data_IF_537478992137
#
_entry.id   IF_537478992137
#
_cell.length_a   1.000
_cell.length_b   1.000
_cell.length_c   1.000
_cell.angle_alpha   90.00
_cell.angle_beta   90.00
_cell.angle_gamma   90.00
#
_symmetry.space_group_name_H-M   'P 1'
#
loop_
_entity.id
_entity.type
_entity.pdbx_description
1 polymer ?
#
# COMPACT_ATOMS: atom_id res chain seq x y z
N UNK A 1 -2.02 1.06 10.48
CA UNK A 1 -1.01 0.09 11.70
C UNK A 1 0.04 1.07 12.17
N UNK A 2 -0.08 0.30 13.73
CA UNK A 2 0.85 1.69 14.23
C UNK A 2 2.07 1.58 13.93
N UNK A 3 3.13 2.51 13.92
CA UNK A 3 4.54 2.90 13.03
C UNK A 3 5.24 1.67 14.27
N UNK A 4 5.83 0.69 13.34
CA UNK A 4 6.97 -0.06 14.30
C UNK A 4 7.99 0.65 15.04
N UNK A 5 8.16 -0.14 16.24
CA UNK A 5 9.53 0.95 16.99
C UNK A 5 10.78 1.02 15.86
N UNK A 6 11.45 1.75 16.07
CA UNK A 6 12.92 1.41 15.59
C UNK A 6 13.53 1.38 16.65
N UNK A 7 14.70 -0.08 16.30
CA UNK A 7 15.68 -0.30 17.07
C UNK A 7 17.42 0.32 16.75
N UNK A 8 18.11 0.09 17.95
CA UNK A 8 19.54 0.71 17.66
C UNK A 8 20.38 -0.19 16.63
N UNK A 9 19.83 -1.35 16.36
CA UNK A 9 20.69 -2.13 15.68
C UNK A 9 20.03 -1.79 14.18
N UNK A 10 18.76 -1.72 13.57
CA UNK A 10 18.30 -0.75 12.68
C UNK A 10 19.31 0.25 12.11
N UNK A 11 19.30 1.65 13.20
CA UNK A 11 19.71 2.61 13.21
C UNK A 11 21.31 2.43 12.75
N UNK A 12 22.30 1.17 13.22
CA UNK A 12 23.49 1.38 13.32
C UNK A 12 23.67 0.58 11.82
N UNK A 13 22.79 -0.25 11.13
CA UNK A 13 22.96 -0.92 9.99
C UNK A 13 22.73 0.11 9.22
N UNK A 14 21.14 1.55 9.65
CA UNK A 14 21.29 2.55 8.66
C UNK A 14 22.24 3.50 8.27
N UNK A 15 22.87 3.65 9.78
CA UNK A 15 24.03 4.65 9.75
C UNK A 15 25.02 3.97 8.42
N UNK A 16 25.65 2.84 8.73
CA UNK A 16 26.53 2.23 7.67
C UNK A 16 26.37 2.19 6.66
N UNK A 17 24.74 2.36 6.15
CA UNK A 17 24.59 2.41 4.87
C UNK A 17 24.56 3.96 3.97
N UNK A 18 24.68 4.86 5.04
CA UNK A 18 24.81 6.05 4.84
C UNK A 18 26.25 6.73 4.96
N UNK A 19 27.09 6.03 5.61
CA UNK A 19 28.43 6.40 5.63
C UNK A 19 29.31 6.95 7.16
N UNK A 20 28.10 6.43 7.77
CA UNK A 20 28.29 7.36 9.70
C UNK A 20 28.87 5.78 10.39
N UNK A 21 29.78 5.68 10.75
CA UNK A 21 30.46 4.95 12.41
C UNK A 21 29.20 5.94 13.59
N UNK A 22 28.72 4.80 13.78
CA UNK A 22 27.82 5.13 15.14
C UNK A 22 28.24 3.89 15.88
N UNK A 23 28.66 4.66 16.89
CA UNK A 23 29.14 3.37 18.37
C UNK A 23 27.71 3.04 19.29
N UNK A 24 27.65 2.54 19.48
CA UNK A 24 26.25 1.26 20.28
C UNK A 24 25.45 2.33 21.10
N UNK A 25 26.35 3.52 21.72
CA UNK A 25 25.71 4.22 22.87
C UNK A 25 24.82 5.58 21.43
N UNK A 26 25.41 5.78 20.79
CA UNK A 26 24.98 6.77 20.10
C UNK A 26 23.79 6.25 19.14
N UNK A 27 24.16 4.70 18.71
CA UNK A 27 22.59 4.22 17.59
C UNK A 27 21.13 4.13 19.18
N UNK A 28 21.80 3.53 20.60
CA UNK A 28 20.40 3.44 21.15
C UNK A 28 19.98 5.08 21.69
N UNK A 29 21.03 6.09 21.62
CA UNK A 29 20.38 7.48 21.89
C UNK A 29 19.71 8.03 20.78
N UNK A 30 20.02 7.67 19.57
CA UNK A 30 19.36 7.78 18.40
C UNK A 30 18.20 6.96 18.40
N UNK A 31 17.64 5.70 18.61
CA UNK A 31 16.82 5.31 18.48
C UNK A 31 16.04 5.70 19.38
N UNK A 32 16.27 6.17 20.81
CA UNK A 32 15.55 6.72 21.56
C UNK A 32 14.65 8.17 21.01
N UNK A 33 15.55 8.60 20.14
CA UNK A 33 15.16 9.96 20.07
C UNK A 33 13.77 9.93 18.69
N UNK A 34 14.55 9.01 17.95
CA UNK A 34 13.50 8.40 16.37
C UNK A 34 12.05 8.21 17.45
N UNK A 35 12.11 7.15 18.25
CA UNK A 35 10.65 6.63 18.94
C UNK A 35 9.82 7.33 19.48
N UNK A 36 10.60 8.65 20.16
CA UNK A 36 10.17 10.10 20.83
C UNK A 36 9.25 10.74 19.80
N UNK A 37 9.88 10.83 18.61
CA UNK A 37 8.95 11.36 17.54
C UNK A 37 8.13 10.94 16.64
N UNK A 38 8.60 9.74 16.43
CA UNK A 38 6.90 8.83 16.11
C UNK A 38 6.42 8.84 16.33
N UNK A 39 6.00 8.84 17.60
CA UNK A 39 4.65 9.06 18.83
C UNK A 39 4.18 10.26 18.20
N UNK A 40 4.57 11.42 17.70
CA UNK A 40 3.82 12.30 17.21
C UNK A 40 3.63 12.22 15.82
N UNK A 41 4.13 11.39 14.81
CA UNK A 41 3.75 11.10 13.96
C UNK A 41 2.80 9.87 14.07
N UNK A 42 2.47 9.26 15.14
CA UNK A 42 1.24 8.62 15.65
C UNK A 42 -0.15 9.34 15.42
N UNK A 43 0.41 10.65 15.81
CA UNK A 43 -1.26 11.10 15.95
C UNK A 43 -1.49 12.02 14.59
N UNK A 44 -0.19 12.42 13.87
CA UNK A 44 -1.23 12.02 12.26
C UNK A 44 -1.80 11.23 11.41
N UNK A 45 -1.63 9.93 11.80
CA UNK A 45 -2.16 8.56 11.53
C UNK A 45 -3.94 8.67 12.18
N UNK A 46 -3.81 9.23 13.61
CA UNK A 46 -5.48 9.33 14.02
C UNK A 46 -6.20 10.86 13.29
N UNK A 47 -5.01 11.58 12.68
CA UNK A 47 -6.02 13.08 12.02
C UNK A 47 -6.33 12.62 10.65
N UNK A 48 -5.66 11.54 10.02
CA UNK A 48 -6.28 11.05 8.60
C UNK A 48 -7.55 10.79 9.19
N UNK A 49 -8.57 10.91 8.28
CA UNK A 49 -10.02 10.61 8.15
C UNK A 49 -9.66 9.29 8.21
N UNK A 50 -10.71 8.27 8.80
CA UNK A 50 -10.44 7.09 8.81
C UNK A 50 -11.28 6.27 6.95
N UNK A 51 -11.99 7.42 6.84
CA UNK A 51 -12.83 7.13 5.30
C UNK A 51 -11.95 7.83 4.04
N UNK A 52 -10.26 8.52 4.44
CA UNK A 52 -9.82 8.80 3.40
C UNK A 52 -9.23 7.55 2.48
N UNK A 53 -9.45 6.55 2.90
CA UNK A 53 -9.25 5.33 2.35
C UNK A 53 -10.80 4.77 1.74
N UNK A 54 -11.81 5.22 2.01
CA UNK A 54 -13.21 5.00 2.04
C UNK A 54 -13.52 5.05 0.67
N UNK A 55 -12.58 5.16 -0.86
CA UNK A 55 -13.52 5.09 -1.94
C UNK A 55 -12.51 3.37 -2.67
N UNK A 56 -12.84 2.64 -1.65
CA UNK A 56 -12.86 0.78 -2.01
C UNK A 56 -14.03 0.45 -2.31
N UNK A 57 -14.12 0.90 -3.68
CA UNK A 57 -15.00 0.12 -4.70
C UNK A 57 -14.88 -1.47 -4.94
N UNK A 58 -14.92 -2.07 -3.87
CA UNK A 58 -15.28 -3.20 -3.95
C UNK A 58 -16.35 -3.93 -4.66
N UNK A 59 -15.17 -4.17 -5.96
CA UNK A 59 -15.59 -4.75 -7.59
C UNK A 59 -15.39 -6.62 -6.99
N UNK A 60 -16.60 -6.95 -7.62
CA UNK A 60 -16.46 -8.70 -7.61
C UNK A 60 -15.68 -8.84 -8.57
N UNK A 61 -14.30 -9.42 -8.21
CA UNK A 61 -13.25 -9.43 -8.85
C UNK A 61 -12.63 -10.89 -8.35
N UNK A 62 -12.58 -11.58 -9.85
CA UNK A 62 -11.95 -13.30 -9.61
C UNK A 62 -11.41 -13.63 -10.80
N UNK A 63 -10.57 -14.58 -10.51
CA UNK A 63 -9.45 -15.39 -11.60
C UNK A 63 -10.46 -15.90 -13.08
N UNK A 64 -10.40 -15.71 -13.85
CA UNK A 64 -10.92 -15.89 -15.17
C UNK A 64 -11.03 -17.45 -15.24
N UNK A 65 -11.94 -18.18 -15.56
CA UNK A 65 -11.87 -19.73 -15.95
C UNK A 65 -11.50 -20.05 -17.40
N UNK A 66 -11.05 -21.15 -17.69
CA UNK A 66 -10.48 -22.01 -19.30
C UNK A 66 -11.69 -21.54 -20.07
N UNK A 67 -12.74 -21.23 -20.23
CA UNK A 67 -13.73 -20.82 -21.07
C UNK A 67 -13.83 -19.40 -20.88
N UNK A 68 -13.70 -18.44 -20.27
CA UNK A 68 -13.77 -16.72 -20.30
C UNK A 68 -12.24 -16.03 -20.52
N UNK A 69 -10.73 -17.61 -20.74
CA UNK A 69 -9.84 -16.65 -21.04
C UNK A 69 -9.16 -17.88 -21.68
N UNK A 70 -9.18 -18.43 -22.70
CA UNK A 70 -8.57 -19.82 -23.75
C UNK A 70 -7.08 -19.48 -23.70
N UNK A 71 -6.45 -17.96 -24.24
CA UNK A 71 -5.86 -17.43 -24.17
C UNK A 71 -4.83 -16.95 -23.26
N UNK A 72 -5.23 -16.87 -22.26
CA UNK A 72 -4.36 -16.52 -21.04
C UNK A 72 -3.97 -15.04 -21.12
N UNK A 73 -5.05 -14.32 -21.43
CA UNK A 73 -4.90 -12.95 -22.27
C UNK A 73 -5.31 -12.16 -20.82
N UNK A 74 -5.98 -12.61 -19.75
CA UNK A 74 -6.36 -11.34 -18.82
C UNK A 74 -5.86 -12.37 -17.32
N UNK A 75 -5.82 -11.01 -16.32
CA UNK A 75 -5.17 -11.42 -15.11
C UNK A 75 -6.62 -11.92 -14.09
N UNK A 76 -7.56 -11.00 -14.17
CA UNK A 76 -8.77 -11.25 -13.29
C UNK A 76 -10.24 -10.71 -14.26
N UNK A 77 -11.03 -11.52 -13.84
CA UNK A 77 -12.52 -11.22 -14.69
C UNK A 77 -13.43 -10.47 -13.18
N UNK A 78 -13.95 -8.81 -14.06
CA UNK A 78 -14.96 -8.56 -13.21
C UNK A 78 -16.30 -7.96 -13.75
N UNK A 79 -17.11 -7.82 -13.45
CA UNK A 79 -18.61 -7.83 -14.16
C UNK A 79 -19.03 -5.56 -13.92
N UNK A 80 -18.55 -4.84 -14.94
CA UNK A 80 -19.22 -3.28 -14.58
C UNK A 80 -20.30 -3.14 -14.43
N UNK A 81 -21.37 -2.53 -13.52
CA UNK A 81 -22.65 -2.46 -13.74
C UNK A 81 -22.31 -1.06 -14.45
N UNK A 82 -23.42 -0.30 -15.49
CA UNK A 82 -23.41 0.86 -15.96
C UNK A 82 -24.67 1.53 -15.69
N UNK A 83 -23.89 2.41 -14.80
CA UNK A 83 -24.75 3.14 -14.09
C UNK A 83 -25.52 4.10 -14.86
N UNK A 84 -25.26 3.98 -16.21
CA UNK A 84 -25.86 5.44 -17.35
C UNK A 84 -25.76 4.58 -19.02
N UNK A 85 -26.67 4.83 -19.41
CA UNK A 85 -27.05 4.23 -20.74
C UNK A 85 -25.94 5.16 -21.47
N UNK A 86 -25.11 5.51 -22.25
CA UNK A 86 -24.09 6.13 -22.82
C UNK A 86 -23.43 5.33 -23.93
N UNK A 87 -22.32 5.90 -25.08
CA UNK A 87 -22.31 5.68 -26.80
C UNK A 87 -21.18 3.88 -26.67
N UNK A 88 -21.41 3.93 -25.49
CA UNK A 88 -20.44 2.40 -24.73
C UNK A 88 -21.43 1.43 -23.91
N UNK A 89 -22.99 1.22 -24.11
CA UNK A 89 -23.64 0.51 -23.11
C UNK A 89 -23.78 -0.67 -23.35
N UNK A 90 -23.29 -1.19 -24.89
CA UNK A 90 -23.30 -2.40 -24.95
C UNK A 90 -21.74 -3.05 -25.45
N UNK A 91 -20.63 -2.07 -25.20
CA UNK A 91 -19.32 -2.71 -25.35
C UNK A 91 -18.38 -3.31 -23.79
N UNK A 92 -18.59 -4.54 -23.48
CA UNK A 92 -17.99 -5.13 -22.75
C UNK A 92 -16.35 -4.26 -22.24
N UNK A 93 -16.88 -3.92 -20.83
CA UNK A 93 -15.24 -3.45 -21.02
C UNK A 93 -13.98 -4.04 -20.56
N UNK A 94 -13.65 -4.97 -21.15
CA UNK A 94 -12.01 -5.50 -20.46
C UNK A 94 -11.39 -5.18 -20.64
N UNK A 95 -10.71 -4.43 -19.42
CA UNK A 95 -9.89 -3.49 -18.98
C UNK A 95 -8.40 -4.21 -18.61
N UNK A 96 -7.54 -4.51 -19.40
CA UNK A 96 -6.17 -5.18 -19.52
C UNK A 96 -5.63 -3.99 -18.68
N UNK A 97 -5.23 -4.33 -16.98
CA UNK A 97 -4.48 -3.64 -16.28
C UNK A 97 -2.66 -4.26 -16.06
N UNK A 98 -2.18 -3.81 -17.42
CA UNK A 98 -0.64 -4.23 -17.49
C UNK A 98 0.12 -3.53 -16.00
N UNK A 99 0.49 -4.31 -15.44
CA UNK A 99 1.21 -4.26 -14.29
C UNK A 99 3.14 -3.74 -15.48
#
# INVERSE_FOLDING_TARGET
MPLSSVSAAWVAEAGESMGFDLSDEDAERFARGVNDEIDGYAALDELAPADAAESIAVRDVRAPVEEEDPHNAYITAFTAEEDADGPLSDCLLYTSLMA
#
